data_IF_156520266165
#
_entry.id   IF_156520266165
#
_cell.length_a   1.000
_cell.length_b   1.000
_cell.length_c   1.000
_cell.angle_alpha   90.00
_cell.angle_beta   90.00
_cell.angle_gamma   90.00
#
_symmetry.space_group_name_H-M   'P 1'
#
loop_
_entity.id
_entity.type
_entity.pdbx_description
1 polymer ?
#
# COMPACT_ATOMS: atom_id res chain seq x y z
N UNK A 1 17.01 29.78 9.90
CA UNK A 1 16.62 28.42 10.50
C UNK A 1 15.42 27.84 10.30
N UNK A 2 14.30 28.59 9.29
CA UNK A 2 13.80 27.31 8.62
C UNK A 2 14.21 27.14 7.25
N UNK A 3 15.00 28.01 6.34
CA UNK A 3 15.55 27.67 5.16
C UNK A 3 16.18 26.17 5.22
N UNK A 4 16.96 26.22 6.50
CA UNK A 4 17.66 25.43 6.80
C UNK A 4 17.15 24.04 7.48
N UNK A 5 16.04 24.28 8.18
CA UNK A 5 15.46 22.85 8.20
C UNK A 5 14.49 22.50 6.66
N UNK A 6 14.52 22.85 6.07
CA UNK A 6 13.99 22.41 4.34
C UNK A 6 15.20 21.83 3.59
N UNK A 7 15.90 22.56 3.81
CA UNK A 7 17.47 22.02 3.27
C UNK A 7 17.64 20.51 3.55
N UNK A 8 17.40 20.82 4.90
CA UNK A 8 17.87 19.26 5.65
C UNK A 8 16.89 18.27 4.93
N UNK A 9 15.71 18.54 5.41
CA UNK A 9 14.91 17.17 4.81
C UNK A 9 14.87 17.03 3.81
N UNK A 10 14.93 17.99 2.55
CA UNK A 10 15.02 17.33 1.09
C UNK A 10 16.18 16.80 1.06
N UNK A 11 17.39 17.15 1.42
CA UNK A 11 19.00 16.57 1.84
C UNK A 11 18.35 14.62 2.18
N UNK A 12 18.47 15.01 3.04
CA UNK A 12 18.18 13.93 4.16
C UNK A 12 17.22 12.80 2.83
N UNK A 13 15.99 13.42 2.67
CA UNK A 13 15.15 12.49 1.78
C UNK A 13 15.91 11.96 0.66
N UNK A 14 16.77 12.97 -0.54
CA UNK A 14 17.21 12.75 -1.51
C UNK A 14 17.86 11.24 -1.31
N UNK A 15 18.53 11.39 -0.02
CA UNK A 15 19.39 10.17 0.15
C UNK A 15 18.63 8.43 0.62
N UNK A 16 17.69 8.97 1.01
CA UNK A 16 16.90 7.85 1.29
C UNK A 16 16.27 7.26 -0.27
N UNK A 17 15.52 7.88 -0.83
CA UNK A 17 15.04 7.56 -2.05
C UNK A 17 16.22 7.22 -3.21
N UNK A 18 17.67 7.47 -3.24
CA UNK A 18 18.41 7.08 -3.52
C UNK A 18 18.54 5.60 -2.97
N UNK A 19 18.94 5.05 -1.92
CA UNK A 19 19.23 4.02 -1.06
C UNK A 19 18.17 3.30 -1.27
N UNK A 20 16.71 3.80 -1.61
CA UNK A 20 15.43 2.72 -2.22
C UNK A 20 15.36 2.46 -3.48
N UNK A 21 15.37 3.34 -4.58
CA UNK A 21 15.97 3.04 -5.73
C UNK A 21 16.92 1.56 -6.00
N UNK A 22 17.71 1.57 -5.12
CA UNK A 22 18.94 0.33 -5.47
C UNK A 22 18.75 -0.81 -4.72
N UNK A 23 17.50 -1.11 -2.98
CA UNK A 23 17.28 -1.94 -2.55
C UNK A 23 15.63 -2.65 -3.17
N UNK A 24 14.65 -1.53 -3.57
CA UNK A 24 13.71 -1.68 -3.98
C UNK A 24 12.96 -2.03 -5.18
N UNK A 25 13.97 -2.23 -6.09
CA UNK A 25 14.26 -2.15 -7.71
C UNK A 25 13.30 -3.43 -7.70
N UNK A 26 13.88 -4.34 -7.65
CA UNK A 26 13.49 -6.05 -7.83
C UNK A 26 12.05 -5.89 -7.35
N UNK A 27 11.85 -5.54 -5.92
CA UNK A 27 10.88 -6.21 -5.02
C UNK A 27 9.76 -5.50 -5.47
N UNK A 28 9.70 -4.38 -5.85
CA UNK A 28 9.07 -3.41 -6.31
C UNK A 28 8.24 -3.78 -7.73
N UNK A 29 9.39 -4.23 -8.44
CA UNK A 29 8.66 -4.64 -9.88
C UNK A 29 8.32 -5.72 -9.29
N UNK A 30 8.26 -6.96 -8.76
CA UNK A 30 8.01 -8.11 -7.82
C UNK A 30 6.10 -7.94 -7.96
N UNK A 31 5.69 -6.73 -7.09
CA UNK A 31 4.27 -6.34 -6.91
C UNK A 31 4.07 -5.51 -8.41
N UNK A 32 5.15 -4.99 -8.91
CA UNK A 32 3.86 -4.27 -10.27
C UNK A 32 3.59 -5.52 -10.95
N UNK A 33 4.03 -6.24 -10.95
CA UNK A 33 3.84 -7.92 -12.02
C UNK A 33 2.44 -8.77 -11.32
N UNK A 34 2.48 -8.86 -10.07
CA UNK A 34 1.17 -9.20 -9.29
C UNK A 34 0.30 -8.53 -9.24
N UNK A 35 -0.34 -7.18 -9.44
CA UNK A 35 -1.07 -6.37 -9.48
C UNK A 35 -1.52 -6.47 -10.97
N UNK A 36 -0.41 -6.11 -11.86
CA UNK A 36 -1.09 -6.57 -13.26
C UNK A 36 -1.80 -7.76 -13.31
N UNK A 37 -0.99 -9.10 -12.97
CA UNK A 37 -1.44 -9.75 -12.77
C UNK A 37 -3.23 -10.15 -12.53
N UNK A 38 -3.24 -9.72 -11.03
CA UNK A 38 -4.69 -9.87 -10.11
C UNK A 38 -6.08 -8.79 -10.86
N UNK A 39 -5.31 -7.66 -11.48
CA UNK A 39 -6.18 -6.60 -11.89
C UNK A 39 -6.73 -7.04 -13.80
N UNK A 40 -5.52 -7.83 -14.12
CA UNK A 40 -6.16 -8.53 -15.71
C UNK A 40 -6.86 -9.65 -15.53
N UNK A 41 -7.08 -10.58 -14.32
CA UNK A 41 -7.65 -11.12 -14.11
C UNK A 41 -9.04 -11.01 -13.82
N UNK A 42 -9.38 -9.81 -13.50
CA UNK A 42 -10.50 -9.17 -12.89
C UNK A 42 -10.80 -9.16 -11.37
N UNK A 43 -9.62 -9.18 -10.77
CA UNK A 43 -9.47 -9.60 -9.14
C UNK A 43 -9.57 -8.15 -8.52
N UNK A 44 -9.41 -7.40 -7.84
CA UNK A 44 -9.61 -6.66 -6.74
C UNK A 44 -8.18 -6.07 -5.72
N UNK A 45 -7.91 -4.96 -5.76
CA UNK A 45 -6.69 -4.54 -4.65
C UNK A 45 -7.74 -4.19 -3.34
N UNK A 46 -7.28 -4.54 -2.43
CA UNK A 46 -7.40 -4.36 -0.86
C UNK A 46 -6.73 -3.55 -0.25
N UNK A 47 -6.32 -1.97 0.06
CA UNK A 47 -5.62 -1.20 0.34
C UNK A 47 -5.84 -1.09 1.59
N UNK A 48 -5.11 -0.81 2.83
CA UNK A 48 -5.09 -0.19 4.31
C UNK A 48 -3.78 -0.19 5.02
N UNK A 49 -3.83 0.95 6.10
CA UNK A 49 -2.83 1.69 7.33
C UNK A 49 -3.45 2.24 7.88
N UNK A 50 -2.61 2.98 9.02
CA UNK A 50 -2.89 4.18 9.80
C UNK A 50 -2.32 5.31 9.30
N UNK A 51 -3.20 6.32 9.87
CA UNK A 51 -2.81 8.16 9.90
C UNK A 51 -2.46 8.13 8.16
N UNK A 52 -1.22 8.48 8.00
CA UNK A 52 -0.87 8.70 6.77
C UNK A 52 -0.45 7.89 5.93
N UNK A 53 -0.71 6.27 6.42
CA UNK A 53 -0.43 5.09 5.34
C UNK A 53 -2.02 4.90 5.64
N UNK A 54 -2.91 5.02 5.92
CA UNK A 54 -4.15 5.32 5.74
C UNK A 54 -4.41 6.21 4.50
N UNK A 55 -3.91 6.98 4.15
CA UNK A 55 -4.30 8.30 2.87
C UNK A 55 -3.66 7.62 1.98
N UNK A 56 -2.36 7.31 2.05
CA UNK A 56 -1.42 6.30 0.62
C UNK A 56 -2.37 5.43 0.62
N UNK A 57 -2.97 4.51 1.20
CA UNK A 57 -4.09 3.28 0.81
C UNK A 57 -4.95 3.89 -0.05
N UNK A 58 -5.79 4.82 0.51
CA UNK A 58 -6.51 5.53 -0.19
C UNK A 58 -6.00 6.00 -1.53
N UNK A 59 -5.22 6.68 -1.38
CA UNK A 59 -4.89 7.57 -3.14
C UNK A 59 -4.38 6.28 -3.89
N UNK A 60 -3.72 5.26 -3.36
CA UNK A 60 -3.56 4.28 -4.20
C UNK A 60 -5.09 3.73 -4.95
N UNK A 61 -6.36 3.40 -4.32
CA UNK A 61 -7.40 3.30 -4.86
C UNK A 61 -8.06 4.35 -5.57
N UNK A 62 -7.75 5.24 -5.22
CA UNK A 62 -8.21 6.78 -5.88
C UNK A 62 -7.63 6.65 -7.41
N UNK A 63 -6.17 6.11 -7.55
CA UNK A 63 -5.18 6.41 -8.79
C UNK A 63 -5.83 4.99 -9.41
N UNK A 64 -6.40 4.12 -9.21
CA UNK A 64 -6.80 2.63 -9.55
C UNK A 64 -8.54 2.93 -10.20
N UNK A 65 -9.46 3.22 -9.20
CA UNK A 65 -10.77 3.82 -9.71
C UNK A 65 -11.33 4.71 -10.69
N UNK A 66 -10.00 5.72 -10.15
CA UNK A 66 -9.99 6.54 -11.28
C UNK A 66 -9.42 7.02 -12.89
N UNK A 67 -8.40 7.56 -12.97
CA UNK A 67 -7.26 7.61 -13.93
C UNK A 67 -5.98 7.86 -12.65
N UNK A 68 -4.61 7.48 -13.54
CA UNK A 68 -3.52 7.61 -13.53
C UNK A 68 -2.92 8.58 -14.19
N UNK A 69 -2.38 8.36 -15.38
CA UNK A 69 -2.26 9.06 -16.50
C UNK A 69 -2.97 9.01 -18.21
N UNK A 70 -3.22 7.52 -18.47
CA UNK A 70 -4.50 7.35 -18.92
C UNK A 70 -5.55 7.46 -18.72
N UNK A 71 -6.14 8.10 -19.64
CA UNK A 71 -7.45 7.44 -19.83
C UNK A 71 -8.00 5.86 -20.14
N UNK A 72 -8.61 5.29 -19.02
CA UNK A 72 -8.80 3.95 -19.10
C UNK A 72 -10.02 3.47 -18.03
N UNK A 73 -10.84 2.19 -18.26
CA UNK A 73 -11.61 1.92 -17.29
C UNK A 73 -11.07 1.64 -16.06
N UNK A 74 -12.39 1.79 -14.98
CA UNK A 74 -11.64 1.70 -13.52
C UNK A 74 -11.14 0.39 -13.45
N UNK A 75 -9.98 -0.08 -12.59
CA UNK A 75 -9.85 -1.22 -11.89
C UNK A 75 -10.29 -1.17 -10.38
N UNK A 76 -11.20 -2.18 -10.21
CA UNK A 76 -11.62 -2.73 -8.59
C UNK A 76 -10.89 -2.39 -7.42
N UNK A 77 -11.28 -1.83 -6.66
CA UNK A 77 -10.09 -1.39 -5.47
C UNK A 77 -10.92 -1.05 -4.49
N UNK A 78 -10.29 -0.97 -3.11
CA UNK A 78 -11.29 -0.78 -2.12
C UNK A 78 -9.72 -0.27 -1.06
N UNK A 79 -10.07 1.00 -0.08
CA UNK A 79 -9.32 1.38 1.05
C UNK A 79 -10.16 1.27 2.14
N UNK A 80 -9.90 0.13 3.21
CA UNK A 80 -10.63 -0.20 4.19
C UNK A 80 -10.89 0.76 5.13
N UNK A 81 -10.07 2.04 5.28
CA UNK A 81 -9.74 2.92 6.74
C UNK A 81 -10.52 4.38 5.80
N UNK A 82 -11.49 4.25 4.84
CA UNK A 82 -11.98 5.53 4.18
C UNK A 82 -13.66 5.58 4.38
N UNK A 83 -14.42 4.90 5.45
CA UNK A 83 -15.50 4.65 5.97
C UNK A 83 -15.44 4.96 7.60
N UNK A 84 -15.86 6.15 7.91
CA UNK A 84 -15.36 6.37 9.25
C UNK A 84 -16.90 5.92 10.13
N UNK A 85 -17.80 5.11 9.26
CA UNK A 85 -18.62 4.48 9.96
C UNK A 85 -18.09 3.10 10.67
N UNK A 86 -18.05 2.87 9.66
CA UNK A 86 -17.03 0.65 9.44
C UNK A 86 -15.93 1.42 10.53
N UNK A 87 -15.20 2.27 10.63
CA UNK A 87 -13.89 2.38 11.58
C UNK A 87 -14.61 2.31 12.85
N UNK A 88 -15.14 3.37 13.40
CA UNK A 88 -15.56 3.98 14.71
C UNK A 88 -16.62 2.63 14.95
N UNK A 89 -17.14 1.74 14.01
CA UNK A 89 -18.20 0.83 14.99
C UNK A 89 -16.93 -0.50 15.27
N UNK A 90 -16.35 -1.41 14.55
CA UNK A 90 -15.64 -1.78 14.61
C UNK A 90 -14.43 -1.90 15.70
N UNK A 91 -14.03 -0.55 15.94
CA UNK A 91 -13.06 -0.29 16.94
C UNK A 91 -14.05 -0.15 18.30
N UNK A 92 -15.29 0.33 17.99
CA UNK A 92 -16.49 0.67 19.61
C UNK A 92 -16.41 -0.90 19.62
N UNK A 93 -16.65 -2.02 19.03
CA UNK A 93 -17.95 -2.99 19.47
C UNK A 93 -16.54 -4.05 19.44
N UNK A 94 -15.26 -4.31 19.05
CA UNK A 94 -14.75 -5.21 19.20
C UNK A 94 -12.77 -4.56 19.78
N UNK A 95 -11.92 -4.09 18.84
CA UNK A 95 -11.04 -3.44 19.18
C UNK A 95 -10.35 -2.53 17.64
N UNK A 96 -9.00 -2.12 18.26
CA UNK A 96 -8.52 -1.14 17.26
C UNK A 96 -7.83 -2.43 16.28
N UNK A 97 -7.27 -3.74 16.92
CA UNK A 97 -6.28 -4.52 16.56
C UNK A 97 -7.07 -5.43 15.47
N UNK A 98 -8.18 -5.91 15.26
CA UNK A 98 -9.32 -6.29 14.58
C UNK A 98 -9.72 -5.30 13.46
N UNK A 99 -9.69 -4.41 13.18
CA UNK A 99 -9.97 -2.62 12.27
C UNK A 99 -9.87 -3.61 10.99
N UNK A 100 -8.79 -3.95 10.10
CA UNK A 100 -8.44 -4.30 8.99
C UNK A 100 -8.82 -5.80 8.99
N UNK A 101 -8.83 -6.58 9.69
CA UNK A 101 -8.77 -8.11 9.59
C UNK A 101 -10.55 -8.50 9.28
N UNK A 102 -11.04 -7.95 10.30
CA UNK A 102 -12.62 -7.91 9.93
C UNK A 102 -13.28 -7.61 8.43
N UNK A 103 -12.67 -6.59 8.10
CA UNK A 103 -12.97 -5.93 6.60
C UNK A 103 -12.44 -6.98 5.50
N UNK A 104 -10.80 -7.69 5.71
CA UNK A 104 -10.44 -8.35 4.90
C UNK A 104 -11.49 -9.78 4.76
N UNK A 105 -11.74 -10.39 5.86
CA UNK A 105 -12.50 -11.27 6.21
C UNK A 105 -13.86 -11.46 5.27
N UNK A 106 -14.57 -10.34 5.26
CA UNK A 106 -15.31 -10.05 4.47
C UNK A 106 -15.32 -9.85 3.08
N UNK A 107 -14.26 -8.86 2.33
CA UNK A 107 -14.03 -8.12 1.26
C UNK A 107 -13.36 -9.49 0.42
N UNK A 108 -12.33 -9.39 0.87
CA UNK A 108 -11.13 -10.18 0.15
C UNK A 108 -11.73 -11.76 -0.72
N UNK A 109 -11.26 -11.94 -1.28
CA UNK A 109 -11.15 -13.41 -2.35
C UNK A 109 -10.22 -13.77 -2.86
N UNK A 110 -10.29 -15.37 -2.91
CA UNK A 110 -8.81 -15.87 -3.74
C UNK A 110 -8.63 -14.70 -4.82
N UNK A 111 -7.35 -14.84 -4.82
CA UNK A 111 -6.38 -13.92 -6.42
C UNK A 111 -6.13 -12.23 -6.21
N UNK A 112 -6.97 -11.98 -5.29
CA UNK A 112 -7.12 -10.40 -4.95
C UNK A 112 -5.91 -9.95 -4.67
N UNK A 113 -5.26 -8.75 -4.25
CA UNK A 113 -3.92 -8.58 -4.10
C UNK A 113 -4.11 -7.08 -2.62
N UNK A 114 -3.66 -7.53 -1.29
CA UNK A 114 -4.11 -7.05 -0.24
C UNK A 114 -2.61 -6.08 -0.15
N UNK A 115 -2.74 -4.59 -0.01
CA UNK A 115 -2.08 -4.16 0.72
C UNK A 115 -1.81 -3.23 2.09
N UNK A 116 -0.86 -4.14 2.44
CA UNK A 116 -0.55 -2.88 4.59
C UNK A 116 0.23 -1.98 4.37
N UNK A 117 0.41 -0.92 4.22
CA UNK A 117 1.06 0.24 5.05
C UNK A 117 1.53 0.22 6.01
N UNK A 118 2.06 0.34 6.47
CA UNK A 118 3.15 0.40 8.18
C UNK A 118 4.48 1.17 7.99
N UNK A 119 4.72 2.46 8.36
CA UNK A 119 5.98 2.90 8.65
C UNK A 119 6.79 2.14 9.64
N UNK A 120 6.36 2.00 10.55
CA UNK A 120 7.21 1.36 11.68
C UNK A 120 7.02 -0.39 11.23
N UNK A 121 6.39 -1.28 10.70
CA UNK A 121 6.23 -2.50 10.77
C UNK A 121 5.67 -3.51 11.86
N UNK A 122 5.25 -2.47 12.60
CA UNK A 122 4.70 -3.03 13.99
C UNK A 122 3.03 -2.42 13.91
N UNK A 123 2.47 -1.90 13.34
CA UNK A 123 0.99 -1.85 13.39
C UNK A 123 0.05 -3.08 13.45
N UNK A 124 -0.56 -3.65 14.31
CA UNK A 124 -0.96 -5.37 14.62
C UNK A 124 -2.11 -5.31 14.30
N UNK A 125 -3.29 -4.23 13.54
CA UNK A 125 -4.19 -4.55 12.76
C UNK A 125 -3.55 -4.31 11.54
N UNK A 126 -2.75 -3.86 10.93
CA UNK A 126 -1.90 -4.23 9.27
C UNK A 126 -1.57 -5.65 9.64
N UNK A 127 -0.97 -5.91 10.34
CA UNK A 127 -0.10 -7.46 10.76
C UNK A 127 -1.59 -8.61 10.27
N UNK A 128 -2.47 -8.26 11.16
CA UNK A 128 -3.98 -8.95 11.34
C UNK A 128 -4.33 -9.00 9.99
N UNK A 129 -4.66 -8.02 9.17
CA UNK A 129 -5.07 -7.64 8.39
C UNK A 129 -4.20 -8.45 7.00
N UNK A 130 -2.90 -8.13 7.02
CA UNK A 130 -2.10 -8.75 5.74
C UNK A 130 -2.17 -10.13 6.29
N UNK A 131 -2.11 -11.32 7.29
CA UNK A 131 -2.38 -12.26 7.39
C UNK A 131 -3.98 -12.85 7.44
N UNK A 132 -5.00 -12.56 7.73
CA UNK A 132 -6.53 -12.95 6.96
C UNK A 132 -6.28 -12.76 5.76
N UNK A 133 -5.74 -12.14 4.75
CA UNK A 133 -5.53 -11.95 3.29
C UNK A 133 -4.91 -12.78 2.88
N UNK A 134 -4.22 -13.31 3.67
CA UNK A 134 -3.35 -14.89 2.75
C UNK A 134 -4.31 -15.71 3.12
N UNK A 135 -4.59 -16.15 4.72
CA UNK A 135 -5.68 -17.28 4.79
C UNK A 135 -6.94 -17.19 3.54
N UNK A 136 -7.22 -16.08 2.95
CA UNK A 136 -8.24 -15.91 2.32
C UNK A 136 -7.69 -16.33 0.73
N UNK A 137 -5.93 -16.10 0.56
CA UNK A 137 -5.77 -16.63 -0.99
C UNK A 137 -5.33 -15.72 -1.48
N UNK A 138 -5.19 -14.23 -1.02
CA UNK A 138 -5.20 -12.91 -1.72
C UNK A 138 -3.47 -12.87 -1.81
N UNK A 139 -3.17 -12.26 -2.64
CA UNK A 139 -1.45 -11.94 -2.84
C UNK A 139 -1.22 -11.01 -1.60
N UNK A 140 -0.58 -11.14 -0.64
CA UNK A 140 0.06 -10.20 0.55
C UNK A 140 1.16 -9.45 0.07
N UNK A 141 0.94 -7.85 -0.25
CA UNK A 141 2.07 -7.35 0.15
C UNK A 141 2.67 -5.66 1.23
N UNK A 142 2.86 -5.95 2.03
CA UNK A 142 3.79 -5.36 2.80
C UNK A 142 4.72 -3.99 2.94
N UNK A 143 4.15 -2.70 3.03
CA UNK A 143 4.79 -2.05 2.05
C UNK A 143 5.54 -0.79 3.61
N UNK A 144 7.03 -1.10 4.20
CA UNK A 144 7.45 -0.65 5.73
C UNK A 144 8.60 0.41 5.64
N UNK A 145 8.86 0.81 6.64
CA UNK A 145 9.91 1.15 7.17
C UNK A 145 10.99 0.19 7.04
N UNK A 146 12.11 0.42 7.23
CA UNK A 146 13.52 -0.20 7.56
C UNK A 146 13.74 -1.16 8.31
N UNK A 147 12.45 -1.42 9.73
CA UNK A 147 12.14 -2.77 10.19
C UNK A 147 11.82 -3.89 9.64
N UNK A 148 10.95 -3.26 8.50
CA UNK A 148 10.00 -4.73 7.85
C UNK A 148 9.13 -5.17 8.39
N UNK A 149 8.26 -5.83 7.69
CA UNK A 149 7.23 -6.40 8.81
C UNK A 149 7.29 -7.00 10.39
N UNK A 150 7.51 -7.02 10.92
CA UNK A 150 8.00 -7.45 11.96
C UNK A 150 6.80 -8.44 13.09
N UNK A 151 7.58 -9.63 12.98
CA UNK A 151 6.22 -10.98 13.60
C UNK A 151 5.21 -10.68 12.77
N UNK A 152 5.48 -10.62 11.36
CA UNK A 152 4.41 -10.42 10.68
C UNK A 152 5.00 -11.64 9.07
N UNK A 153 4.19 -12.35 7.98
CA UNK A 153 4.19 -12.51 6.91
C UNK A 153 3.72 -12.04 5.60
N UNK A 154 4.43 -11.66 5.01
CA UNK A 154 3.99 -11.11 3.35
C UNK A 154 4.11 -11.61 2.51
N UNK A 155 4.03 -11.88 1.44
CA UNK A 155 4.26 -12.30 -0.19
C UNK A 155 5.17 -11.65 -0.53
N UNK A 156 5.45 -10.45 -0.52
CA UNK A 156 6.27 -9.32 -0.82
C UNK A 156 6.48 -8.14 -0.10
N UNK A 157 7.44 -8.15 0.50
CA UNK A 157 8.30 -7.47 1.61
C UNK A 157 8.54 -5.63 1.44
N UNK A 158 8.27 -4.46 1.25
CA UNK A 158 8.92 -3.32 0.36
C UNK A 158 9.43 -2.40 1.53
N UNK A 159 10.64 -2.84 1.95
CA UNK A 159 11.11 -2.11 3.97
C UNK A 159 12.05 -1.23 3.47
N UNK A 160 11.59 0.01 2.88
CA UNK A 160 12.11 1.35 2.65
C UNK A 160 13.34 1.97 3.75
N UNK A 161 14.67 1.81 3.55
CA UNK A 161 15.84 1.95 4.03
C UNK A 161 15.71 3.29 5.15
N UNK A 162 14.72 3.79 5.64
CA UNK A 162 14.96 4.69 6.71
C UNK A 162 13.70 4.43 7.97
N UNK A 163 13.85 4.56 9.21
CA UNK A 163 12.93 5.10 10.12
C UNK A 163 12.46 6.23 10.60
N UNK A 164 12.74 7.33 9.83
CA UNK A 164 12.01 8.25 9.58
C UNK A 164 11.11 8.45 9.17
N UNK A 165 9.62 8.09 9.73
CA UNK A 165 8.19 8.12 9.33
C UNK A 165 8.00 8.74 7.88
N UNK A 166 8.59 10.46 8.14
CA UNK A 166 8.22 11.05 6.28
C UNK A 166 8.74 10.95 5.41
N UNK A 167 9.93 10.57 5.54
CA UNK A 167 10.65 10.08 4.76
C UNK A 167 10.29 8.86 3.86
N UNK A 168 10.07 7.73 5.03
CA UNK A 168 9.10 6.15 4.52
C UNK A 168 8.16 6.94 3.33
N UNK A 169 7.06 7.47 3.96
CA UNK A 169 5.34 7.57 3.39
C UNK A 169 6.23 8.47 1.80
N UNK A 170 7.09 9.20 2.00
CA UNK A 170 7.17 9.69 0.75
C UNK A 170 7.72 9.00 -0.33
N UNK A 171 8.40 7.91 0.47
CA UNK A 171 8.80 6.85 -0.54
C UNK A 171 7.96 5.76 -1.40
N UNK A 172 6.56 5.27 0.02
CA UNK A 172 5.79 4.51 -0.17
C UNK A 172 4.63 5.21 -2.02
N UNK A 173 5.06 7.07 -1.54
CA UNK A 173 4.24 7.37 -2.36
C UNK A 173 4.96 7.33 -3.63
N UNK A 174 5.80 7.10 -3.81
CA UNK A 174 6.63 7.15 -5.39
C UNK A 174 6.59 5.98 -5.95
N UNK A 175 6.46 4.76 -4.64
CA UNK A 175 6.16 3.17 -5.18
C UNK A 175 5.03 3.25 -5.89
N UNK A 176 3.68 3.38 -4.81
CA UNK A 176 2.70 3.23 -5.92
C UNK A 176 2.11 4.33 -6.95
N UNK A 177 2.73 5.33 -6.86
CA UNK A 177 2.82 5.89 -8.99
C UNK A 177 3.73 5.22 -9.66
N UNK A 178 4.71 4.43 -9.33
CA UNK A 178 5.71 3.57 -10.11
C UNK A 178 4.59 2.41 -10.72
N UNK A 179 3.79 1.48 -9.65
CA UNK A 179 2.96 0.79 -9.60
C UNK A 179 1.66 0.86 -10.62
N UNK A 180 0.82 2.14 -10.44
CA UNK A 180 -0.16 2.87 -11.39
C UNK A 180 0.37 3.15 -12.41
N UNK A 181 1.48 3.26 -13.03
CA UNK A 181 2.19 3.84 -14.31
C UNK A 181 2.21 2.43 -14.88
N UNK A 182 2.82 1.67 -14.77
CA UNK A 182 2.95 0.06 -14.64
C UNK A 182 1.47 -0.38 -15.19
N UNK A 183 0.50 -0.69 -14.12
CA UNK A 183 -0.78 -0.34 -14.43
C UNK A 183 -1.39 0.09 -15.85
N UNK A 184 -0.80 0.98 -15.95
CA UNK A 184 -1.36 1.87 -17.42
C UNK A 184 -1.08 1.69 -18.56
N UNK A 185 0.46 1.18 -18.35
CA UNK A 185 1.00 0.54 -19.24
C UNK A 185 0.71 -0.69 -19.99
N UNK A 186 0.34 -1.83 -18.77
CA UNK A 186 0.18 -3.19 -19.34
C UNK A 186 -1.63 -3.18 -19.63
N UNK A 187 -2.59 -2.93 -19.10
CA UNK A 187 -3.70 -2.59 -18.80
C UNK A 187 -4.26 -1.18 -19.45
N UNK A 188 -3.70 -0.44 -19.94
CA UNK A 188 -4.73 0.81 -19.87
C UNK A 188 -4.58 0.93 -21.36
N UNK A 189 -5.91 0.33 -21.67
CA UNK A 189 -6.24 0.24 -23.31
C UNK A 189 -7.13 1.73 -23.35
N UNK A 190 -6.46 2.44 -24.54
CA UNK A 190 -7.07 3.75 -24.76
C UNK A 190 -8.69 3.30 -25.00
N UNK A 191 -9.68 3.89 -24.43
CA UNK A 191 -10.94 3.83 -24.81
C UNK A 191 -11.06 4.69 -26.43
N UNK A 192 -11.43 3.93 -27.58
CA UNK A 192 -11.37 4.80 -28.76
C UNK A 192 -12.46 5.62 -28.91
#
# INVERSE_FOLDING_TARGET
MTESLITEHFDANREVVARSAEVLREPAAGVARALVEALGAGHKVVAFGNGGSAAQASHLVGELLGRFKMTRQPFPAVALASDAGTVTCITNDFSYEVLFERQVEALAQPGDIAFGFTTSGRSENVRRGLFKAKEKGAVTVAVTGAAGLVGGTADHVLAVPSDVTAHVQEVHLMLLHVWCIYVDEKLGRAEG
#
